data_IF_051777103412
#
_entry.id   IF_051777103412
#
_cell.length_a   1.000
_cell.length_b   1.000
_cell.length_c   1.000
_cell.angle_alpha   90.00
_cell.angle_beta   90.00
_cell.angle_gamma   90.00
#
_symmetry.space_group_name_H-M   'P 1'
#
loop_
_entity.id
_entity.type
_entity.pdbx_description
1 polymer ?
#
# COMPACT_ATOMS: atom_id res chain seq x y z
N UNK A 1 -0.70 -9.50 -15.68
CA UNK A 1 0.51 -9.56 -14.28
C UNK A 1 0.41 -10.28 -12.90
N UNK A 2 1.22 -11.23 -12.76
CA UNK A 2 0.63 -11.92 -11.89
C UNK A 2 1.46 -11.16 -10.57
N UNK A 3 0.85 -10.90 -9.25
CA UNK A 3 1.90 -10.26 -7.91
C UNK A 3 1.30 -10.71 -6.87
N UNK A 4 2.41 -10.56 -6.17
CA UNK A 4 2.30 -11.39 -5.04
C UNK A 4 2.12 -10.70 -3.99
N UNK A 5 1.73 -10.32 -2.84
CA UNK A 5 1.69 -9.13 -1.87
C UNK A 5 1.56 -9.94 -0.25
N UNK A 6 2.84 -9.47 0.33
CA UNK A 6 2.58 -9.89 1.76
C UNK A 6 2.92 -9.42 2.78
N UNK A 7 1.25 -9.02 2.91
CA UNK A 7 1.49 -7.68 3.63
C UNK A 7 0.09 -7.80 4.66
N UNK A 8 -1.11 -7.16 5.26
CA UNK A 8 -1.99 -6.92 5.68
C UNK A 8 -2.14 -4.87 5.97
N UNK A 9 -3.39 -4.63 6.39
CA UNK A 9 -4.14 -2.94 6.86
C UNK A 9 -3.64 -3.34 7.92
N UNK A 10 -3.24 -2.33 9.36
CA UNK A 10 -3.77 -2.34 10.67
C UNK A 10 -4.10 -1.13 10.75
N UNK A 11 -5.23 -0.48 10.80
CA UNK A 11 -5.20 1.14 11.05
C UNK A 11 -4.67 1.71 11.87
N UNK A 12 -4.06 3.06 11.84
CA UNK A 12 -3.15 3.16 12.74
C UNK A 12 -1.83 3.24 12.72
N UNK A 13 -1.28 2.49 12.22
CA UNK A 13 -0.23 1.33 11.57
C UNK A 13 0.97 2.19 10.56
N UNK A 14 1.85 1.63 10.28
CA UNK A 14 3.00 2.13 9.63
C UNK A 14 3.64 0.76 8.80
N UNK A 15 2.92 -0.31 8.31
CA UNK A 15 3.17 -1.01 7.59
C UNK A 15 3.75 -0.56 6.36
N UNK A 16 5.55 -1.92 5.76
CA UNK A 16 5.94 -1.86 4.79
C UNK A 16 5.10 -3.20 3.65
N UNK A 17 4.53 -2.71 2.77
CA UNK A 17 4.21 -3.47 1.90
C UNK A 17 4.87 -3.82 0.67
N UNK A 18 5.16 -5.27 0.30
CA UNK A 18 5.88 -6.17 -0.61
C UNK A 18 4.87 -6.58 -1.51
N UNK A 19 5.51 -6.22 -2.73
CA UNK A 19 4.75 -6.86 -4.02
C UNK A 19 5.79 -7.30 -5.17
N UNK A 20 6.14 -8.82 -5.33
CA UNK A 20 6.73 -9.26 -5.99
C UNK A 20 6.39 -9.96 -7.25
N UNK A 21 7.02 -9.21 -8.70
CA UNK A 21 6.76 -8.88 -9.73
C UNK A 21 6.94 -10.07 -10.41
N UNK A 22 6.75 -10.91 -11.67
CA UNK A 22 7.38 -12.02 -12.39
C UNK A 22 8.60 -11.06 -13.17
N UNK A 23 8.87 -9.82 -12.97
CA UNK A 23 10.14 -9.38 -13.73
C UNK A 23 10.79 -8.90 -12.75
N UNK A 24 12.17 -7.98 -13.36
CA UNK A 24 12.70 -7.10 -12.58
C UNK A 24 12.61 -5.49 -12.79
N UNK A 25 12.45 -5.06 -11.39
CA UNK A 25 11.85 -3.82 -11.31
C UNK A 25 12.65 -2.72 -11.55
N UNK A 26 14.27 -3.03 -12.14
CA UNK A 26 15.07 -1.75 -12.46
C UNK A 26 14.25 -1.61 -14.33
N UNK A 27 13.54 -1.99 -15.28
CA UNK A 27 13.05 -1.18 -16.20
C UNK A 27 11.80 -0.61 -16.28
N UNK A 28 11.18 -0.07 -14.84
CA UNK A 28 10.04 0.05 -14.48
C UNK A 28 10.26 2.15 -14.68
N UNK A 29 9.32 2.43 -15.36
CA UNK A 29 9.52 3.93 -15.63
C UNK A 29 8.66 4.82 -14.85
N UNK A 30 7.41 3.89 -14.65
CA UNK A 30 6.33 4.54 -14.10
C UNK A 30 5.55 3.31 -13.14
N UNK A 31 4.78 3.88 -12.45
CA UNK A 31 4.22 2.78 -11.21
C UNK A 31 3.02 3.70 -10.54
N UNK A 32 1.91 2.93 -10.51
CA UNK A 32 0.73 3.57 -9.40
C UNK A 32 0.35 1.96 -8.61
N UNK A 33 0.14 2.31 -7.24
CA UNK A 33 0.12 1.62 -6.60
C UNK A 33 -0.96 1.65 -5.61
N UNK A 34 -2.46 1.30 -6.52
CA UNK A 34 -3.75 1.88 -6.56
C UNK A 34 -4.42 1.12 -4.81
N UNK A 35 -4.98 1.73 -3.58
CA UNK A 35 -5.34 1.43 -2.51
C UNK A 35 -6.83 2.03 -3.17
N UNK A 36 -7.79 0.81 -2.45
CA UNK A 36 -9.16 1.16 -3.38
C UNK A 36 -10.26 0.52 -2.19
N UNK A 37 -11.29 1.32 -1.73
CA UNK A 37 -12.18 1.08 -0.99
C UNK A 37 -13.54 1.19 -0.96
N UNK A 38 -14.56 0.99 -0.60
CA UNK A 38 -16.27 1.13 -0.78
C UNK A 38 -16.75 2.26 -2.16
N UNK A 39 -16.00 1.94 -2.86
CA UNK A 39 -16.05 2.28 -4.67
C UNK A 39 -15.11 3.57 -4.53
N UNK A 40 -14.27 4.22 -3.96
CA UNK A 40 -13.33 4.92 -4.05
C UNK A 40 -12.07 4.62 -3.87
N UNK A 41 -10.93 5.64 -4.38
CA UNK A 41 -9.24 5.63 -4.41
C UNK A 41 -9.55 6.05 -3.34
N UNK A 42 -8.79 5.37 -2.20
CA UNK A 42 -8.61 5.91 -1.04
C UNK A 42 -7.00 6.05 -1.29
N UNK A 43 -5.92 5.87 -1.70
CA UNK A 43 -4.47 6.56 -1.35
C UNK A 43 -4.11 5.86 -2.73
N UNK A 44 -2.66 6.50 -3.20
CA UNK A 44 -2.34 5.89 -4.30
C UNK A 44 -0.63 6.33 -4.49
N UNK A 45 0.05 4.90 -4.58
CA UNK A 45 1.74 5.47 -4.50
C UNK A 45 2.45 5.00 -5.66
N UNK A 46 3.25 6.34 -6.05
CA UNK A 46 4.06 5.99 -7.02
C UNK A 46 5.49 5.96 -7.36
N UNK A 47 5.85 5.77 -8.22
CA UNK A 47 7.18 4.97 -8.15
C UNK A 47 8.15 5.78 -7.25
N UNK A 48 8.35 7.10 -7.20
CA UNK A 48 9.07 7.96 -5.85
C UNK A 48 8.86 7.90 -4.39
N UNK A 49 7.91 6.99 -3.93
CA UNK A 49 7.13 6.45 -2.83
C UNK A 49 8.08 5.13 -2.71
N UNK A 50 8.44 4.18 -3.82
CA UNK A 50 9.03 3.15 -3.65
C UNK A 50 10.24 2.83 -3.32
N UNK A 51 10.28 1.60 -2.74
CA UNK A 51 12.11 1.12 -3.21
C UNK A 51 11.69 -0.25 -4.04
N UNK A 52 12.74 -0.50 -5.04
CA UNK A 52 12.87 -1.21 -5.90
C UNK A 52 14.10 -2.51 -5.74
N UNK A 53 13.96 -3.73 -5.24
CA UNK A 53 14.74 -4.42 -5.04
C UNK A 53 15.00 -5.76 -5.83
N UNK A 54 15.35 -6.02 -7.05
CA UNK A 54 15.44 -7.07 -7.64
C UNK A 54 14.21 -7.23 -8.16
N UNK A 55 13.44 -8.06 -8.52
CA UNK A 55 11.32 -8.47 -8.16
C UNK A 55 10.46 -7.55 -7.32
N UNK A 56 11.49 -7.28 -6.50
CA UNK A 56 10.58 -6.98 -5.19
C UNK A 56 10.22 -4.91 -5.67
N UNK A 57 9.11 -5.03 -5.32
CA UNK A 57 8.75 -3.10 -5.06
C UNK A 57 8.25 -3.13 -3.36
N UNK A 58 8.84 -2.37 -2.74
CA UNK A 58 8.14 -1.89 -1.54
C UNK A 58 7.74 -1.02 -0.94
N UNK A 59 6.79 -0.76 -0.17
CA UNK A 59 5.85 0.56 -0.03
C UNK A 59 5.38 0.92 1.56
N UNK A 60 6.16 1.77 1.99
CA UNK A 60 5.62 1.93 3.40
C UNK A 60 4.52 3.44 3.25
N UNK A 61 3.41 2.93 4.82
CA UNK A 61 2.49 3.86 4.71
C UNK A 61 2.46 4.43 6.09
N UNK A 62 1.98 5.50 5.62
CA UNK A 62 2.42 6.20 7.44
C UNK A 62 0.72 5.91 8.17
N UNK A 63 1.18 6.44 9.47
CA UNK A 63 -0.25 5.97 10.55
C UNK A 63 -1.40 6.75 10.13
N UNK A 64 -1.53 8.19 9.30
CA UNK A 64 -2.27 8.68 9.09
C UNK A 64 -2.95 8.24 7.60
N UNK A 65 -2.09 7.61 6.76
CA UNK A 65 -2.48 6.71 5.67
C UNK A 65 -3.27 5.67 5.76
N UNK A 66 -2.82 4.95 6.44
CA UNK A 66 -3.67 3.84 7.30
C UNK A 66 -4.83 3.84 8.04
N UNK A 67 -4.60 5.04 8.03
CA UNK A 67 -6.31 5.64 9.42
C UNK A 67 -7.55 6.46 7.83
N UNK A 68 -7.27 6.12 7.03
CA UNK A 68 -7.80 6.64 5.81
C UNK A 68 -9.02 5.41 5.62
N UNK A 69 -8.32 4.27 5.67
CA UNK A 69 -9.22 3.32 5.47
C UNK A 69 -10.60 2.93 6.22
N UNK A 70 -11.23 2.10 6.11
CA UNK A 70 -12.34 1.92 6.88
C UNK A 70 -12.32 0.67 7.65
N UNK A 71 -12.99 0.05 8.71
CA UNK A 71 -12.59 -1.05 9.60
C UNK A 71 -13.28 -1.99 9.25
N UNK A 72 -14.36 -2.20 8.09
CA UNK A 72 -14.89 -3.08 7.93
C UNK A 72 -15.05 -2.92 6.09
N UNK A 73 -14.47 -4.24 5.37
CA UNK A 73 -14.58 -4.18 3.90
C UNK A 73 -13.62 -4.60 3.97
N UNK A 74 -13.06 -5.00 2.13
CA UNK A 74 -11.71 -5.64 2.08
C UNK A 74 -11.14 -4.10 1.27
N UNK A 75 -9.88 -4.14 1.45
CA UNK A 75 -9.10 -2.72 0.37
C UNK A 75 -9.14 -3.56 -0.71
N UNK A 76 -9.27 -3.37 -1.89
CA UNK A 76 -8.68 -3.92 -3.57
C UNK A 76 -7.11 -3.37 -3.31
N UNK A 77 -6.34 -3.95 -3.69
CA UNK A 77 -5.30 -3.27 -4.56
C UNK A 77 -4.55 -3.32 -5.91
N UNK A 78 -4.45 -2.40 -6.54
CA UNK A 78 -3.65 -3.03 -8.24
C UNK A 78 -2.72 -2.17 -8.14
N UNK A 79 -1.95 -2.85 -8.84
CA UNK A 79 -0.69 -2.00 -9.74
C UNK A 79 -0.77 -1.58 -10.86
N UNK A 80 -0.31 -0.52 -11.48
CA UNK A 80 -0.02 -0.45 -13.22
C UNK A 80 1.34 0.18 -13.11
N UNK A 81 1.76 -0.39 -13.88
CA UNK A 81 3.18 -0.75 -14.55
C UNK A 81 3.35 -0.10 -15.59
N UNK A 82 4.28 0.97 -15.87
CA UNK A 82 5.16 1.35 -17.13
C UNK A 82 6.53 1.07 -17.45
N UNK A 83 6.66 -0.18 -18.28
CA UNK A 83 8.02 -0.16 -18.89
C UNK A 83 8.18 0.43 -20.48
N UNK A 84 8.99 1.39 -20.49
CA UNK A 84 8.97 2.05 -21.26
C UNK A 84 7.51 2.68 -22.14
N UNK A 85 7.25 2.10 -23.53
CA UNK A 85 6.24 2.38 -23.83
C UNK A 85 4.96 1.16 -23.17
N UNK A 86 5.40 0.27 -22.82
CA UNK A 86 4.52 -0.85 -22.37
C UNK A 86 4.07 -0.33 -21.45
N UNK A 87 2.39 -1.00 -20.85
CA UNK A 87 1.69 -0.89 -19.90
C UNK A 87 1.24 -2.49 -19.55
N UNK A 88 1.44 -2.67 -18.04
CA UNK A 88 0.36 -3.04 -17.69
C UNK A 88 -0.46 -2.97 -16.14
N UNK A 89 -1.08 -4.10 -15.71
CA UNK A 89 -2.06 -3.88 -15.02
C UNK A 89 -1.92 -5.39 -14.19
N UNK A 90 -1.75 -5.41 -12.53
CA UNK A 90 -2.40 -6.86 -12.17
C UNK A 90 -3.30 -6.77 -11.70
N UNK A 91 -3.64 -8.17 -11.31
CA UNK A 91 -4.90 -8.57 -11.06
C UNK A 91 -5.20 -7.76 -9.40
N UNK A 92 -6.74 -7.23 -8.96
CA UNK A 92 -6.41 -6.67 -8.08
C UNK A 92 -6.53 -7.73 -7.07
N UNK A 93 -5.16 -7.58 -6.09
CA UNK A 93 -5.13 -8.29 -4.75
C UNK A 93 -6.51 -7.82 -3.79
N UNK A 94 -6.40 -8.32 -2.78
CA UNK A 94 -7.42 -8.12 -1.59
C UNK A 94 -6.81 -8.47 -0.54
N UNK A 95 -7.09 -7.12 0.52
CA UNK A 95 -6.37 -7.41 2.06
C UNK A 95 -7.39 -6.84 3.13
N UNK A 96 -7.92 -7.48 4.45
CA UNK A 96 -9.00 -7.38 5.25
C UNK A 96 -8.03 -5.96 6.02
N UNK A 97 -8.77 -5.06 6.43
CA UNK A 97 -8.99 -3.98 7.53
C UNK A 97 -8.82 -4.34 8.84
N UNK A 98 -7.96 -4.35 9.72
CA UNK A 98 -8.07 -4.32 11.15
C UNK A 98 -8.10 -3.17 11.77
N UNK A 99 -9.11 -3.42 12.72
CA UNK A 99 -9.22 -2.04 13.92
C UNK A 99 -8.49 -1.42 14.64
N UNK A 100 -8.62 -0.59 15.31
CA UNK A 100 -7.95 -0.73 16.33
C UNK A 100 -9.26 -0.19 17.53
N UNK A 101 -8.47 -0.33 19.25
CA UNK A 101 -9.76 -0.30 19.93
C UNK A 101 -10.13 1.20 20.09
N UNK A 102 -8.87 2.20 19.79
CA UNK A 102 -9.56 3.60 20.30
C UNK A 102 -8.79 4.20 18.88
N UNK A 103 -9.33 5.12 18.14
CA UNK A 103 -9.13 5.66 17.48
C UNK A 103 -8.25 6.86 17.52
N UNK A 104 -6.93 7.44 16.75
CA UNK A 104 -6.49 8.42 17.24
C UNK A 104 -4.87 8.02 16.93
N UNK A 105 -3.96 9.31 16.47
CA UNK A 105 -2.92 8.83 16.16
C UNK A 105 -1.96 8.00 17.51
N UNK A 106 -1.06 7.27 17.09
CA UNK A 106 -0.46 7.13 18.76
C UNK A 106 0.03 7.99 19.40
N UNK A 107 0.91 9.13 18.92
CA UNK A 107 1.25 10.06 19.94
C UNK A 107 0.29 10.62 20.60
N UNK A 108 -0.83 10.94 20.45
CA UNK A 108 -1.92 11.53 20.57
C UNK A 108 -2.84 10.70 21.81
N UNK A 109 -3.20 9.28 21.83
CA UNK A 109 -3.24 8.62 22.67
C UNK A 109 -2.75 7.98 23.94
N UNK A 110 -1.11 7.80 23.25
CA UNK A 110 -0.75 7.61 24.77
C UNK A 110 -0.20 8.85 25.51
N UNK A 111 -0.23 10.09 24.89
CA UNK A 111 0.32 11.12 26.03
C UNK A 111 2.02 11.20 25.19
N UNK A 112 1.93 10.30 24.15
CA UNK A 112 3.54 9.95 23.87
C UNK A 112 4.27 11.35 23.59
N UNK A 113 5.01 11.79 23.21
CA UNK A 113 5.96 12.75 23.16
C UNK A 113 6.37 13.12 24.51
N UNK A 114 5.97 12.91 25.86
CA UNK A 114 6.13 13.21 27.11
C UNK A 114 7.71 13.66 26.83
N UNK A 115 8.18 14.93 27.33
CA UNK A 115 9.81 15.04 27.40
C UNK A 115 10.57 13.99 28.48
#
# INVERSE_FOLDING_TARGET
>A
MEVVKMSLISRYTTPTHFFTLPFCTDGITELAIIYYQNDNVVLIKNLSDCTRNDTVISVSLTEEETALFKPQGDVKIQLRVGIGEKRMNSKVLRVTVYDVLKDGLLSEISGGDAP
#
